data_IF_308692491633
#
_entry.id   IF_308692491633
#
_cell.length_a   1.000
_cell.length_b   1.000
_cell.length_c   1.000
_cell.angle_alpha   90.00
_cell.angle_beta   90.00
_cell.angle_gamma   90.00
#
_symmetry.space_group_name_H-M   'P 1'
#
loop_
_entity.id
_entity.type
_entity.pdbx_description
1 polymer ?
#
# COMPACT_ATOMS: atom_id res chain seq x y z
N UNK A 1 -5.50 11.28 10.39
CA UNK A 1 -5.34 11.12 8.63
C UNK A 1 -4.44 10.00 8.54
N UNK A 2 -4.27 9.54 6.70
CA UNK A 2 -4.15 8.28 6.63
C UNK A 2 -2.36 8.55 6.43
N UNK A 3 -1.83 7.30 6.98
CA UNK A 3 -0.55 7.59 6.83
C UNK A 3 -0.03 6.95 5.73
N UNK A 4 0.85 7.53 5.01
CA UNK A 4 1.16 7.07 3.55
C UNK A 4 3.34 7.28 3.75
N UNK A 5 3.55 6.64 2.52
CA UNK A 5 5.28 6.93 2.05
C UNK A 5 4.83 7.47 0.76
N UNK A 6 6.00 8.14 0.58
CA UNK A 6 5.89 8.92 -0.73
C UNK A 6 6.89 8.00 -1.26
N UNK A 7 6.66 7.52 -2.47
CA UNK A 7 7.20 6.61 -3.43
C UNK A 7 7.77 6.87 -4.50
N UNK A 8 8.39 6.03 -5.24
CA UNK A 8 9.10 6.92 -6.93
C UNK A 8 8.57 7.76 -7.86
N UNK A 9 9.22 8.89 -8.30
CA UNK A 9 9.25 9.43 -9.03
C UNK A 9 9.07 8.55 -10.45
N UNK A 10 10.24 7.54 -10.43
CA UNK A 10 10.63 6.76 -11.83
C UNK A 10 10.25 5.37 -11.95
N UNK A 11 9.60 5.30 -13.22
CA UNK A 11 8.86 3.84 -13.51
C UNK A 11 10.07 2.49 -13.99
N UNK A 12 9.45 1.94 -13.99
CA UNK A 12 10.48 0.44 -14.03
C UNK A 12 11.69 0.79 -15.32
N UNK A 13 11.21 1.66 -16.17
CA UNK A 13 11.88 1.99 -17.51
C UNK A 13 12.76 2.92 -17.42
N UNK A 14 12.63 3.67 -15.98
CA UNK A 14 13.53 4.74 -16.20
C UNK A 14 12.64 5.97 -16.24
N UNK A 15 11.11 6.34 -16.97
CA UNK A 15 10.84 6.85 -17.41
C UNK A 15 10.10 7.62 -16.51
N UNK A 16 9.96 9.21 -16.21
CA UNK A 16 9.32 10.00 -14.98
C UNK A 16 7.87 9.97 -15.16
N UNK A 17 7.71 9.44 -13.96
CA UNK A 17 6.00 9.25 -13.21
C UNK A 17 5.88 10.21 -12.33
N UNK A 18 4.38 10.15 -12.31
CA UNK A 18 3.87 11.12 -11.32
C UNK A 18 4.34 10.05 -9.74
N UNK A 19 4.67 11.09 -8.67
CA UNK A 19 4.99 10.84 -7.66
C UNK A 19 3.71 9.79 -6.78
N UNK A 20 3.48 8.94 -6.50
CA UNK A 20 2.70 8.30 -5.48
C UNK A 20 2.56 8.02 -4.39
N UNK A 21 1.45 8.00 -3.67
CA UNK A 21 1.15 7.92 -2.55
C UNK A 21 1.15 6.48 -1.96
N UNK A 22 1.93 5.85 -1.04
CA UNK A 22 1.76 4.49 -0.73
C UNK A 22 1.43 4.42 0.41
N UNK A 23 -0.21 4.19 1.44
CA UNK A 23 -0.77 3.96 2.45
C UNK A 23 -0.46 2.56 2.87
N UNK A 24 0.54 2.93 3.96
CA UNK A 24 1.13 2.20 4.76
C UNK A 24 -0.18 1.58 6.24
N UNK A 25 -1.24 2.00 6.65
CA UNK A 25 -1.82 1.78 7.65
C UNK A 25 -3.47 2.51 7.34
N UNK A 26 -4.23 2.29 8.10
CA UNK A 26 -5.69 2.53 8.02
C UNK A 26 -6.41 1.88 6.70
N UNK A 27 -5.90 1.11 6.17
CA UNK A 27 -7.13 0.49 4.84
C UNK A 27 -7.86 0.45 4.70
N UNK A 28 -8.56 -0.34 5.65
CA UNK A 28 -10.38 -0.36 6.13
C UNK A 28 -10.89 1.32 6.42
N UNK A 29 -10.18 2.11 6.90
CA UNK A 29 -10.47 3.32 7.55
C UNK A 29 -10.75 4.37 6.13
N UNK A 30 -9.56 4.06 5.14
CA UNK A 30 -9.63 4.55 3.71
C UNK A 30 -10.94 4.14 3.02
N UNK A 31 -10.97 2.80 3.32
CA UNK A 31 -12.29 2.31 2.36
C UNK A 31 -13.25 2.81 2.46
N UNK A 32 -13.29 3.25 3.96
CA UNK A 32 -14.66 2.87 4.65
C UNK A 32 -15.32 4.40 3.93
N UNK A 33 -14.14 5.78 4.38
CA UNK A 33 -13.89 6.71 3.92
C UNK A 33 -14.59 6.97 2.19
N UNK A 34 -13.76 6.16 1.26
CA UNK A 34 -14.55 6.09 0.15
C UNK A 34 -15.86 5.65 -0.41
N UNK A 35 -16.15 4.13 0.61
CA UNK A 35 -17.76 3.98 0.41
C UNK A 35 -18.35 5.15 1.09
N UNK A 36 -17.99 5.72 1.88
CA UNK A 36 -19.33 7.09 2.29
C UNK A 36 -19.15 8.20 1.61
N UNK A 37 -18.48 8.26 0.25
CA UNK A 37 -18.49 9.20 -0.70
C UNK A 37 -17.32 10.35 -1.11
N UNK A 38 -16.73 10.09 0.60
CA UNK A 38 -15.72 11.04 0.71
C UNK A 38 -14.17 11.15 -1.02
N UNK A 39 -14.69 11.89 -1.12
CA UNK A 39 -13.24 12.01 -2.42
C UNK A 39 -12.20 12.49 -2.04
N UNK A 40 -11.69 13.21 -0.38
CA UNK A 40 -10.32 13.67 -0.08
C UNK A 40 -10.40 13.18 1.31
N UNK A 41 -9.11 13.18 1.95
CA UNK A 41 -8.22 12.73 2.90
C UNK A 41 -6.99 13.34 2.98
N UNK A 42 -6.93 13.55 4.29
CA UNK A 42 -5.24 14.29 4.98
C UNK A 42 -4.94 13.07 4.54
N UNK A 43 -3.37 12.67 4.50
CA UNK A 43 -2.51 12.64 4.43
C UNK A 43 -1.39 12.87 5.18
N UNK A 44 -0.77 11.64 6.47
CA UNK A 44 0.69 12.07 6.81
C UNK A 44 1.37 11.03 6.36
N UNK A 45 2.76 12.01 5.72
CA UNK A 45 3.74 11.79 5.40
C UNK A 45 4.51 11.11 6.07
N UNK A 46 4.90 9.92 6.21
CA UNK A 46 5.93 9.01 7.63
C UNK A 46 7.28 9.36 6.83
N UNK A 47 7.31 9.36 5.54
CA UNK A 47 8.44 8.93 5.19
C UNK A 47 8.68 9.57 3.49
N UNK A 48 9.96 9.99 2.99
CA UNK A 48 10.34 10.43 1.25
C UNK A 48 10.97 9.40 0.63
N UNK A 49 10.34 8.24 0.03
CA UNK A 49 11.54 7.28 -0.57
C UNK A 49 10.59 7.79 -2.51
N UNK A 50 10.75 8.90 -2.63
CA UNK A 50 10.55 9.17 -4.04
C UNK A 50 11.98 8.97 -4.94
N UNK A 51 13.13 9.38 -4.24
CA UNK A 51 14.43 9.48 -5.00
C UNK A 51 14.75 7.98 -5.52
N UNK A 52 14.29 6.62 -4.91
CA UNK A 52 14.89 5.42 -4.83
C UNK A 52 14.26 5.07 -6.07
N UNK A 53 14.63 4.01 -6.76
CA UNK A 53 14.04 3.31 -7.93
C UNK A 53 13.33 2.17 -7.50
N UNK A 54 12.06 1.32 -8.51
CA UNK A 54 10.84 1.19 -7.98
C UNK A 54 11.57 -0.13 -7.12
N UNK A 55 12.70 -0.85 -7.83
CA UNK A 55 13.06 -1.85 -6.45
C UNK A 55 13.52 -2.11 -5.23
N UNK A 56 14.20 -0.72 -5.59
CA UNK A 56 14.55 -0.24 -3.82
C UNK A 56 14.05 -0.19 -2.92
N UNK A 57 12.68 0.95 -3.66
CA UNK A 57 11.77 1.05 -3.02
C UNK A 57 10.85 -0.01 -2.30
N UNK A 58 10.53 -1.01 -3.07
CA UNK A 58 9.89 -2.51 -2.65
C UNK A 58 10.89 -2.88 -1.68
N UNK A 59 11.90 -2.81 -1.73
CA UNK A 59 13.10 -3.50 -1.11
C UNK A 59 12.82 -2.59 0.56
N UNK A 60 13.20 -1.33 0.49
CA UNK A 60 13.50 -0.58 1.20
C UNK A 60 12.03 -0.91 2.22
N UNK A 61 10.70 -1.32 1.55
CA UNK A 61 9.62 -1.31 2.35
C UNK A 61 9.31 -2.11 3.30
N UNK A 62 9.88 -3.66 2.16
CA UNK A 62 10.33 -4.89 2.99
C UNK A 62 10.90 -4.71 4.41
N UNK A 63 12.01 -3.98 4.14
CA UNK A 63 12.93 -4.15 5.20
C UNK A 63 12.77 -3.40 6.48
N UNK A 64 11.29 -2.59 6.63
CA UNK A 64 10.67 -2.08 7.55
C UNK A 64 9.90 -2.84 8.30
N UNK A 65 9.62 -3.73 7.41
CA UNK A 65 8.38 -4.59 7.75
C UNK A 65 6.95 -3.90 7.12
N UNK A 66 6.86 -3.23 6.12
CA UNK A 66 5.51 -2.24 6.18
C UNK A 66 4.92 -2.99 4.53
N UNK A 67 5.50 -4.36 4.27
CA UNK A 67 4.34 -5.00 3.17
C UNK A 67 3.69 -5.93 4.48
N UNK A 68 2.74 -6.17 3.73
CA UNK A 68 1.89 -8.05 3.83
C UNK A 68 1.64 -8.73 2.74
N UNK A 69 3.04 -9.36 2.68
CA UNK A 69 3.36 -9.94 1.82
C UNK A 69 2.46 -11.84 1.72
N UNK A 70 1.00 -11.46 1.73
CA UNK A 70 0.65 -12.64 1.81
C UNK A 70 -0.63 -12.52 0.80
N UNK A 71 -0.97 -13.50 -0.16
CA UNK A 71 -2.09 -14.00 -0.58
C UNK A 71 -3.23 -14.09 0.14
N UNK A 72 -4.64 -13.58 -1.16
CA UNK A 72 -5.83 -14.16 -0.41
C UNK A 72 -5.98 -15.72 0.52
N UNK A 73 -5.16 -16.03 0.19
CA UNK A 73 -5.10 -17.67 1.17
C UNK A 73 -4.12 -17.75 2.34
N UNK A 74 -3.54 -16.45 2.40
CA UNK A 74 -2.16 -16.59 3.51
C UNK A 74 -0.96 -16.84 3.10
N UNK A 75 -0.87 -17.28 2.11
CA UNK A 75 0.43 -18.11 1.55
C UNK A 75 1.80 -16.44 1.56
N UNK A 76 2.49 -16.88 1.68
CA UNK A 76 3.97 -15.56 1.73
C UNK A 76 3.69 -15.57 0.33
N UNK A 77 4.26 -14.33 -0.02
CA UNK A 77 4.39 -14.03 -1.57
C UNK A 77 5.71 -13.76 -1.64
N UNK A 78 6.61 -13.43 -2.80
CA UNK A 78 8.06 -13.09 -3.29
C UNK A 78 7.96 -11.60 -3.18
N UNK A 79 8.54 -11.15 -3.41
CA UNK A 79 8.71 -9.44 -3.61
C UNK A 79 8.38 -9.37 -4.54
N UNK A 80 8.89 -9.21 -5.68
CA UNK A 80 8.19 -9.39 -7.37
C UNK A 80 6.85 -9.77 -7.53
N UNK A 81 6.44 -10.60 -6.95
CA UNK A 81 4.81 -10.84 -7.06
C UNK A 81 4.43 -10.26 -6.28
N UNK A 82 4.43 -9.71 -5.01
CA UNK A 82 3.69 -9.21 -4.24
C UNK A 82 3.60 -7.52 -5.20
N UNK A 83 4.88 -6.90 -5.40
CA UNK A 83 4.63 -5.38 -6.18
C UNK A 83 4.32 -5.76 -7.66
N UNK A 84 3.62 -6.71 -7.84
CA UNK A 84 2.58 -7.16 -9.08
C UNK A 84 1.50 -7.04 -8.88
N UNK A 85 1.27 -7.03 -7.60
CA UNK A 85 -0.38 -7.74 -7.49
C UNK A 85 -1.13 -6.57 -6.59
N UNK A 86 0.26 -5.77 -6.09
CA UNK A 86 -0.49 -4.03 -4.83
C UNK A 86 -1.32 -3.71 -6.22
N UNK A 87 -2.71 -3.17 -5.73
CA UNK A 87 -3.93 -2.80 -6.10
C UNK A 87 -3.28 -1.27 -6.66
N UNK A 88 -3.75 -0.77 -7.53
CA UNK A 88 -3.53 0.72 -8.06
C UNK A 88 -4.41 1.70 -7.06
N UNK A 89 -5.54 1.27 -7.11
CA UNK A 89 -6.64 1.89 -6.72
C UNK A 89 -7.05 1.26 -5.13
N UNK A 90 -7.85 1.90 -3.76
CA UNK A 90 -8.54 1.70 -2.79
C UNK A 90 -9.51 0.67 -3.10
N UNK A 91 -9.92 1.16 -4.53
CA UNK A 91 -11.38 -0.13 -4.69
C UNK A 91 -11.38 -1.25 -4.94
N UNK A 92 -10.01 -1.75 -5.54
CA UNK A 92 -9.31 -3.06 -5.93
C UNK A 92 -8.81 -3.69 -4.80
N UNK A 93 -8.73 -3.16 -3.73
CA UNK A 93 -8.31 -4.37 -2.36
C UNK A 93 -9.04 -5.28 -2.11
N UNK A 94 -8.98 -6.09 -2.30
CA UNK A 94 -9.54 -7.59 -2.02
C UNK A 94 -9.87 -7.53 -0.34
N UNK A 95 -11.48 -7.95 -0.12
CA UNK A 95 -12.12 -8.19 1.21
C UNK A 95 -11.11 -9.50 1.69
N UNK A 96 -10.27 -8.91 2.75
CA UNK A 96 -9.85 -10.73 3.53
C UNK A 96 -10.54 -11.06 4.71
N UNK A 97 -11.67 -12.10 5.02
CA UNK A 97 -12.59 -12.52 5.84
C UNK A 97 -12.14 -12.50 7.00
N UNK A 98 -10.82 -12.87 7.05
CA UNK A 98 -10.09 -13.31 7.93
C UNK A 98 -9.57 -11.96 8.88
N UNK A 99 -9.28 -10.95 8.56
CA UNK A 99 -8.87 -10.15 8.67
C UNK A 99 -9.81 -9.16 9.60
N UNK A 100 -11.08 -9.47 9.07
CA UNK A 100 -12.21 -8.76 9.42
C UNK A 100 -12.86 -9.71 10.95
N UNK A 101 -12.64 -10.73 10.55
CA UNK A 101 -12.82 -11.43 11.89
C UNK A 101 -12.23 -11.25 13.27
N UNK A 102 -10.64 -11.30 12.75
CA UNK A 102 -9.84 -10.99 13.72
C UNK A 102 -9.94 -9.45 14.49
N UNK A 103 -10.43 -8.45 13.84
CA UNK A 103 -10.33 -6.92 14.19
C UNK A 103 -11.73 -7.16 14.85
N UNK A 104 -12.61 -7.92 14.75
CA UNK A 104 -14.44 -8.60 15.94
C UNK A 104 -13.21 -9.22 17.32
N UNK A 105 -12.73 -9.98 17.85
CA UNK A 105 -12.09 -10.95 18.42
C UNK A 105 -11.02 -10.21 19.61
N UNK A 106 -10.41 -8.85 19.24
CA UNK A 106 -9.25 -8.08 20.11
C UNK A 106 -9.82 -7.96 21.41
#
# INVERSE_FOLDING_TARGET
CIPAIRGPTTSSDGAPSASAYFIVDHHHLSLAFLMAGLQEAYVAVLDDLSHLPVDAFWAAMDSVGRLWRHNARGCPLSLPDFSALVPCSLHELADDPYRSLAAVLR
#
